data_IF_761305849343
#
_entry.id   IF_761305849343
#
_cell.length_a   1.000
_cell.length_b   1.000
_cell.length_c   1.000
_cell.angle_alpha   90.00
_cell.angle_beta   90.00
_cell.angle_gamma   90.00
#
_symmetry.space_group_name_H-M   'P 1'
#
loop_
_entity.id
_entity.type
_entity.pdbx_description
1 polymer ?
#
# COMPACT_ATOMS: atom_id res chain seq x y z
N UNK A 1 0.30 -20.59 -23.84
CA UNK A 1 -0.87 -19.82 -22.92
C UNK A 1 0.39 -19.96 -21.58
N UNK A 2 1.16 -19.21 -21.35
CA UNK A 2 2.22 -19.00 -20.71
C UNK A 2 2.60 -17.90 -20.10
N UNK A 3 2.15 -17.18 -19.59
CA UNK A 3 2.20 -15.62 -19.09
C UNK A 3 0.94 -15.32 -17.78
N UNK A 4 1.48 -15.73 -16.64
CA UNK A 4 1.25 -15.82 -15.60
C UNK A 4 0.95 -14.38 -14.52
N UNK A 5 0.32 -13.42 -15.95
CA UNK A 5 0.47 -11.79 -15.38
C UNK A 5 -0.34 -12.04 -14.39
N UNK A 6 -0.10 -10.55 -13.05
CA UNK A 6 -0.95 -10.69 -12.27
C UNK A 6 -2.25 -9.77 -12.78
N UNK A 7 -2.94 -10.00 -11.95
CA UNK A 7 -4.21 -8.94 -11.98
C UNK A 7 -4.28 -7.66 -12.85
N UNK A 8 -3.53 -7.12 -11.47
CA UNK A 8 -3.06 -5.64 -11.85
C UNK A 8 -2.21 -5.05 -12.96
N UNK A 9 -1.75 -6.07 -13.87
CA UNK A 9 -0.85 -5.35 -14.94
C UNK A 9 -1.98 -5.58 -16.04
N UNK A 10 -3.23 -6.64 -16.10
CA UNK A 10 -4.11 -6.54 -16.86
C UNK A 10 -5.54 -5.79 -16.46
N UNK A 11 -5.32 -5.17 -15.47
CA UNK A 11 -6.58 -4.16 -14.67
C UNK A 11 -5.96 -2.72 -15.54
N UNK A 12 -4.40 -2.61 -15.05
CA UNK A 12 -4.10 -1.47 -15.67
C UNK A 12 -4.16 -0.81 -17.55
N UNK A 13 -3.92 -1.93 -17.99
CA UNK A 13 -3.79 -2.28 -19.91
C UNK A 13 -5.54 -1.90 -20.00
N UNK A 14 -6.32 -2.63 -19.13
CA UNK A 14 -7.63 -2.32 -19.74
C UNK A 14 -8.06 -0.90 -19.10
N UNK A 15 -7.67 -0.44 -18.06
CA UNK A 15 -7.81 1.24 -17.60
C UNK A 15 -7.21 2.17 -18.48
N UNK A 16 -6.13 1.91 -18.64
CA UNK A 16 -5.17 2.90 -20.23
C UNK A 16 -5.89 2.83 -21.46
N UNK A 17 -6.11 1.32 -22.00
CA UNK A 17 -7.10 1.28 -23.33
C UNK A 17 -8.81 2.15 -23.14
N UNK A 18 -9.13 1.64 -21.65
CA UNK A 18 -10.69 2.51 -21.88
C UNK A 18 -10.50 3.99 -21.42
N UNK A 19 -9.52 4.41 -21.05
CA UNK A 19 -8.74 5.71 -20.98
C UNK A 19 -8.85 6.37 -22.21
N UNK A 20 -7.99 5.92 -23.23
CA UNK A 20 -8.05 6.39 -24.91
C UNK A 20 -8.94 5.98 -25.56
N UNK A 21 -9.52 4.98 -25.57
CA UNK A 21 -10.15 4.03 -26.26
C UNK A 21 -11.79 3.92 -26.19
N UNK A 22 -12.58 5.09 -25.76
CA UNK A 22 -14.21 5.02 -25.56
C UNK A 22 -14.77 3.30 -25.59
N UNK A 23 -14.06 3.08 -27.11
CA UNK A 23 -14.69 1.48 -27.46
C UNK A 23 -15.36 0.66 -26.11
N UNK A 24 -14.30 0.68 -25.70
CA UNK A 24 -14.28 -0.33 -24.40
C UNK A 24 -15.10 -0.15 -23.53
N UNK A 25 -15.59 1.08 -22.95
CA UNK A 25 -16.53 1.27 -21.86
C UNK A 25 -17.65 0.62 -21.65
N UNK A 26 -18.05 0.47 -20.78
CA UNK A 26 -19.28 -0.46 -20.56
C UNK A 26 -19.43 -1.13 -21.38
N UNK A 27 -18.98 -2.35 -21.98
CA UNK A 27 -18.79 -3.98 -22.57
C UNK A 27 -19.05 -4.95 -21.75
N UNK A 28 -19.98 -5.75 -21.23
CA UNK A 28 -20.46 -6.72 -20.30
C UNK A 28 -19.46 -7.87 -20.90
N UNK A 29 -18.85 -7.94 -21.75
CA UNK A 29 -17.74 -9.24 -22.31
C UNK A 29 -16.41 -8.62 -20.88
N UNK A 30 -16.21 -7.57 -21.29
CA UNK A 30 -14.60 -7.18 -20.51
C UNK A 30 -14.75 -7.27 -19.21
N UNK A 31 -16.39 -7.20 -18.58
CA UNK A 31 -16.45 -6.79 -17.34
C UNK A 31 -16.55 -8.48 -16.54
N UNK A 32 -17.24 -9.76 -17.73
CA UNK A 32 -17.30 -10.94 -17.32
C UNK A 32 -15.46 -11.51 -17.46
N UNK A 33 -14.91 -11.05 -18.39
CA UNK A 33 -13.36 -11.50 -18.49
C UNK A 33 -12.61 -11.11 -17.42
N UNK A 34 -12.60 -9.96 -16.69
CA UNK A 34 -12.26 -9.50 -15.50
C UNK A 34 -12.32 -10.17 -14.38
N UNK A 35 -13.94 -10.13 -14.51
CA UNK A 35 -14.37 -11.04 -13.05
C UNK A 35 -13.77 -12.68 -13.13
N UNK A 36 -13.48 -13.18 -14.10
CA UNK A 36 -13.28 -14.65 -14.65
C UNK A 36 -11.70 -14.38 -14.19
N UNK A 37 -10.96 -13.51 -14.79
CA UNK A 37 -9.72 -13.58 -14.16
C UNK A 37 -9.77 -13.05 -12.58
N UNK A 38 -10.06 -12.27 -12.13
CA UNK A 38 -10.11 -12.48 -10.61
C UNK A 38 -10.04 -13.68 -9.95
N UNK A 39 -11.27 -14.26 -10.28
CA UNK A 39 -10.95 -15.90 -9.68
C UNK A 39 -9.69 -16.85 -10.13
N UNK A 40 -9.38 -16.21 -11.09
CA UNK A 40 -8.16 -17.51 -11.92
C UNK A 40 -7.03 -17.06 -10.98
N UNK A 41 -6.60 -15.80 -10.98
CA UNK A 41 -5.70 -14.95 -9.86
C UNK A 41 -5.96 -13.79 -9.39
N UNK A 42 -6.26 -14.78 -8.00
CA UNK A 42 -6.92 -13.20 -6.87
C UNK A 42 -5.96 -11.86 -6.86
N UNK A 43 -5.69 -10.74 -6.36
CA UNK A 43 -4.69 -9.85 -6.24
C UNK A 43 -4.27 -10.36 -4.71
N UNK A 44 -3.20 -10.83 -4.89
CA UNK A 44 -2.73 -11.17 -3.63
C UNK A 44 -1.97 -9.58 -2.98
N UNK A 45 -2.02 -9.85 -1.49
CA UNK A 45 -1.90 -7.87 -0.46
C UNK A 45 -0.72 -8.22 -1.21
N UNK A 46 -0.14 -6.59 -1.17
CA UNK A 46 0.80 -6.07 -1.22
C UNK A 46 1.97 -6.52 -0.64
N UNK A 47 1.34 -6.70 0.71
CA UNK A 47 2.01 -6.92 1.92
C UNK A 47 2.11 -8.31 2.82
N UNK A 48 2.44 -8.92 2.95
CA UNK A 48 2.40 -10.08 3.89
C UNK A 48 2.30 -9.92 5.34
N UNK A 49 2.52 -9.12 6.03
CA UNK A 49 2.63 -8.68 7.60
C UNK A 49 2.23 -7.21 7.10
N UNK A 50 1.74 -6.62 8.14
CA UNK A 50 1.95 -4.58 8.91
C UNK A 50 2.61 -4.97 10.08
N UNK A 51 3.33 -3.70 10.43
CA UNK A 51 3.94 -3.90 11.44
C UNK A 51 3.02 -2.97 12.78
N UNK A 52 3.03 -3.04 13.48
CA UNK A 52 2.06 -2.93 14.89
C UNK A 52 2.70 -1.35 15.22
N UNK A 53 2.56 -0.42 14.62
CA UNK A 53 2.92 0.99 15.11
C UNK A 53 2.05 1.13 16.77
N UNK A 54 1.46 0.49 17.35
CA UNK A 54 1.22 0.50 18.97
C UNK A 54 2.65 -0.05 19.80
N UNK A 55 2.79 -1.05 19.18
CA UNK A 55 4.32 -1.45 19.90
C UNK A 55 5.46 -0.64 19.95
N UNK A 56 6.07 0.40 18.79
CA UNK A 56 6.61 1.71 18.36
C UNK A 56 6.27 2.49 19.60
N UNK A 57 4.89 3.11 19.52
CA UNK A 57 4.36 4.15 20.59
C UNK A 57 4.89 3.68 21.95
N UNK A 58 4.34 2.63 22.33
CA UNK A 58 4.68 2.19 23.95
C UNK A 58 5.97 2.05 24.18
N UNK A 59 7.01 1.76 22.94
CA UNK A 59 8.72 1.60 23.21
C UNK A 59 8.82 2.94 23.72
N UNK A 60 8.50 4.14 22.93
CA UNK A 60 8.61 5.31 22.89
C UNK A 60 7.88 6.35 23.67
N UNK A 61 6.66 5.79 24.11
CA UNK A 61 6.54 6.47 25.92
C UNK A 61 7.05 5.71 26.95
N UNK A 62 7.80 4.35 27.27
CA UNK A 62 8.71 4.70 27.90
C UNK A 62 9.86 4.96 28.36
N UNK A 63 10.55 5.60 27.37
CA UNK A 63 12.00 6.62 27.78
C UNK A 63 11.12 8.10 28.18
N UNK A 64 11.24 7.76 29.49
CA UNK A 64 10.86 8.92 30.36
C UNK A 64 11.70 8.73 31.81
N UNK A 65 12.23 9.27 32.27
CA UNK A 65 12.22 10.97 32.08
C UNK A 65 13.29 11.29 30.91
N UNK A 66 12.58 12.66 30.10
CA UNK A 66 13.46 12.68 28.89
C UNK A 66 15.04 13.45 29.58
N UNK A 67 14.96 13.99 30.45
CA UNK A 67 15.95 14.40 30.99
C UNK A 67 17.60 14.25 31.19
N UNK A 68 17.28 12.70 31.15
CA UNK A 68 18.04 11.59 31.58
C UNK A 68 18.76 11.33 29.94
N UNK A 69 18.07 11.49 28.73
CA UNK A 69 18.14 10.88 27.49
C UNK A 69 19.47 11.76 26.99
N UNK A 70 19.92 10.58 26.34
CA UNK A 70 20.94 11.54 25.05
C UNK A 70 20.08 12.28 24.08
N UNK A 71 21.04 13.10 23.54
CA UNK A 71 20.31 13.83 22.32
C UNK A 71 20.37 13.09 21.67
N UNK A 72 20.84 12.04 20.70
CA UNK A 72 20.64 11.24 19.97
C UNK A 72 19.23 10.57 20.16
N UNK A 73 19.16 9.77 21.74
CA UNK A 73 18.06 9.05 21.80
C UNK A 73 16.55 9.90 21.64
N UNK A 74 16.89 11.03 22.11
CA UNK A 74 15.52 12.43 21.59
C UNK A 74 15.42 12.60 20.40
N UNK A 75 16.31 12.54 19.36
CA UNK A 75 16.36 12.71 17.82
C UNK A 75 15.67 11.62 17.74
N UNK A 76 15.95 10.27 17.56
CA UNK A 76 15.62 8.66 17.20
C UNK A 76 13.98 9.04 17.86
N UNK A 77 13.82 9.65 18.92
CA UNK A 77 12.33 9.54 19.61
C UNK A 77 11.29 10.73 18.39
N UNK A 78 12.30 11.61 17.94
CA UNK A 78 11.51 12.86 17.12
C UNK A 78 10.98 12.32 16.09
N UNK A 79 12.18 11.53 15.21
CA UNK A 79 12.05 11.35 13.65
C UNK A 79 11.14 10.05 14.03
N UNK A 80 11.04 8.92 14.68
CA UNK A 80 10.02 8.05 14.80
C UNK A 80 8.80 8.43 14.91
N UNK A 81 8.34 9.31 15.34
CA UNK A 81 6.71 10.52 16.00
C UNK A 81 6.97 11.21 14.71
N UNK A 82 7.88 12.02 13.82
CA UNK A 82 7.43 12.29 12.34
C UNK A 82 7.15 11.28 11.95
N UNK A 83 7.87 10.11 11.90
CA UNK A 83 7.79 9.21 10.74
C UNK A 83 6.54 8.89 10.18
N UNK A 84 5.70 8.12 11.67
CA UNK A 84 5.02 7.87 12.11
C UNK A 84 3.73 8.91 11.51
N UNK A 85 3.54 9.78 11.52
CA UNK A 85 3.09 10.67 11.67
C UNK A 85 2.68 11.24 10.30
N UNK A 86 3.65 11.07 9.03
CA UNK A 86 3.99 11.62 7.85
C UNK A 86 3.57 9.94 6.92
N UNK A 87 3.67 9.01 7.75
CA UNK A 87 3.72 7.51 6.74
C UNK A 87 1.92 7.65 6.47
N UNK A 88 0.93 8.64 6.72
CA UNK A 88 -0.72 8.41 6.56
C UNK A 88 -0.36 9.16 5.08
N UNK A 89 0.11 9.80 4.93
CA UNK A 89 0.03 10.74 3.58
C UNK A 89 0.96 10.17 2.54
N UNK A 90 1.75 8.95 3.01
CA UNK A 90 2.54 7.98 1.72
C UNK A 90 2.08 7.29 1.10
N UNK A 91 0.39 7.24 1.49
CA UNK A 91 -0.47 6.12 0.85
C UNK A 91 -0.83 6.71 -0.21
N UNK A 92 -0.80 8.01 -0.41
CA UNK A 92 -1.06 8.37 -1.78
C UNK A 92 0.06 8.38 -2.99
N UNK A 93 1.72 8.52 -2.31
CA UNK A 93 2.20 7.82 -3.34
C UNK A 93 2.64 7.09 -3.79
N UNK A 94 2.79 5.83 -3.31
CA UNK A 94 2.70 4.52 -4.06
C UNK A 94 1.13 3.47 -4.50
N UNK A 95 0.59 4.66 -5.25
CA UNK A 95 -0.88 3.88 -5.79
C UNK A 95 -0.24 4.27 -7.13
#
# INVERSE_FOLDING_TARGET
LSQNSSYFIVNTARSAIVQTLNIMKNRPLVARFMKGLFVKIPPRPRYLFTWDASVLLKFLGSMYPLDKLSLKELTLKTVCLLALSTAQRCQLCLV
#
